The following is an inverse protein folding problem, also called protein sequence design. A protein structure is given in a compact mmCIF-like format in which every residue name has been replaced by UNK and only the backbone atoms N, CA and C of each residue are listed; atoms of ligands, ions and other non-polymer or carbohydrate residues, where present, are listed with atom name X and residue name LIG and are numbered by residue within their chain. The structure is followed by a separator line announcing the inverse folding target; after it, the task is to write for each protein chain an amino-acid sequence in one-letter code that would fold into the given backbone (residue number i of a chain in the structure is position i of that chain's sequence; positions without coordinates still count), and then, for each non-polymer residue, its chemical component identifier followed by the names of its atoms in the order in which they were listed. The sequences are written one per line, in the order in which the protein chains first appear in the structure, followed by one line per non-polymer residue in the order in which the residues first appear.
data_IF_038977397274
#
_entry.id   IF_038977397274
#
_cell.length_a   1.000
_cell.length_b   1.000
_cell.length_c   1.000
_cell.angle_alpha   90.00
_cell.angle_beta   90.00
_cell.angle_gamma   90.00
#
_symmetry.space_group_name_H-M   'P 1'
#
loop_
_entity.id
_entity.type
_entity.pdbx_description
1 polymer ?
#
# COMPACT_ATOMS: atom_id res chain seq x y z
N UNK A 1 -5.90 5.02 -25.01
CA UNK A 1 -6.11 5.77 -25.01
C UNK A 1 -5.73 5.59 -23.13
N UNK A 2 -5.24 6.23 -22.75
CA UNK A 2 -4.94 6.56 -21.47
C UNK A 2 -6.20 6.83 -20.62
N UNK A 3 -7.19 5.77 -19.31
CA UNK A 3 -7.87 5.85 -18.71
C UNK A 3 -7.73 7.45 -17.95
N UNK A 4 -8.75 8.09 -17.52
CA UNK A 4 -8.88 9.00 -16.85
C UNK A 4 -9.42 9.35 -15.41
N UNK A 5 -8.58 9.85 -14.50
CA UNK A 5 -8.93 9.79 -12.89
C UNK A 5 -8.91 11.57 -12.63
N UNK A 6 -9.85 11.70 -12.19
CA UNK A 6 -10.05 12.80 -10.84
C UNK A 6 -8.95 13.02 -10.28
N UNK A 7 -8.84 14.27 -10.36
CA UNK A 7 -7.21 14.90 -9.16
C UNK A 7 -7.84 14.79 -7.98
N UNK A 8 -8.95 14.84 -7.72
CA UNK A 8 -9.28 15.14 -6.18
C UNK A 8 -9.03 13.79 -5.38
N UNK A 9 -9.80 12.85 -6.37
CA UNK A 9 -9.53 11.69 -6.07
C UNK A 9 -7.55 10.79 -5.68
N UNK A 10 -6.72 11.52 -6.27
CA UNK A 10 -5.39 11.25 -6.22
C UNK A 10 -4.75 12.25 -5.06
N UNK A 11 -5.37 13.30 -5.07
CA UNK A 11 -4.89 14.25 -3.93
C UNK A 11 -5.34 13.84 -2.30
N UNK A 12 -6.47 13.09 -2.57
CA UNK A 12 -6.88 12.38 -1.46
C UNK A 12 -6.03 11.18 -0.95
N UNK A 13 -6.03 10.18 -1.73
CA UNK A 13 -4.88 9.39 -1.40
C UNK A 13 -3.71 9.27 -1.17
N UNK A 14 -3.04 10.65 -1.78
CA UNK A 14 -1.94 11.20 -1.37
C UNK A 14 -1.79 11.48 0.03
N UNK A 15 -2.76 12.48 0.19
CA UNK A 15 -3.03 13.21 1.73
C UNK A 15 -3.20 12.04 2.63
N UNK A 16 -4.09 11.21 3.08
CA UNK A 16 -3.98 9.83 3.37
C UNK A 16 -2.91 9.16 3.78
N UNK A 17 -2.19 8.87 3.03
CA UNK A 17 -1.12 7.97 3.71
C UNK A 17 -0.08 8.99 3.94
N UNK A 18 0.01 9.69 3.28
CA UNK A 18 1.50 10.99 3.36
C UNK A 18 1.30 11.54 5.10
N UNK A 19 0.10 11.54 5.65
CA UNK A 19 -0.12 11.96 6.66
C UNK A 19 0.32 11.06 7.85
N UNK A 20 -0.27 9.80 7.36
CA UNK A 20 0.40 8.67 8.40
C UNK A 20 2.27 8.69 8.41
N UNK A 21 2.68 8.48 6.92
CA UNK A 21 4.09 8.35 7.04
C UNK A 21 4.37 9.63 8.08
N UNK A 22 4.28 10.98 7.73
CA UNK A 22 4.87 11.85 8.30
C UNK A 22 4.77 11.81 9.83
N UNK A 23 3.61 10.85 10.28
CA UNK A 23 3.08 11.43 11.83
C UNK A 23 4.38 9.90 12.48
N UNK A 24 4.34 8.77 11.67
CA UNK A 24 5.37 7.94 11.63
C UNK A 24 7.06 8.42 12.30
N UNK A 25 7.17 9.30 11.24
CA UNK A 25 8.28 9.81 10.83
C UNK A 25 8.67 11.04 12.28
N UNK A 26 7.37 11.66 12.49
CA UNK A 26 7.44 12.08 14.00
C UNK A 26 7.57 11.42 15.51
N UNK A 27 6.98 10.68 14.66
CA UNK A 27 7.25 9.87 16.50
C UNK A 27 8.97 9.43 16.69
N UNK A 28 9.32 8.93 15.93
CA UNK A 28 10.56 9.19 16.03
C UNK A 28 11.81 9.56 15.94
N UNK A 29 11.30 10.68 15.90
CA UNK A 29 12.02 11.76 16.62
C UNK A 29 11.72 12.32 17.94
N UNK A 30 13.32 12.32 18.85
CA UNK A 30 13.48 11.91 20.23
C UNK A 30 12.88 13.43 21.04
N UNK A 31 12.30 14.45 20.38
CA UNK A 31 10.98 15.10 20.91
C UNK A 31 10.35 14.48 21.24
N UNK A 32 9.33 13.76 20.29
CA UNK A 32 8.46 13.40 20.21
C UNK A 32 8.96 12.03 20.91
N UNK A 33 9.14 11.38 21.12
CA UNK A 33 9.52 10.65 22.05
C UNK A 33 9.48 10.87 23.88
N UNK A 34 10.06 12.04 23.91
CA UNK A 34 9.12 12.11 25.42
C UNK A 34 8.10 12.71 25.41
N UNK A 35 7.12 13.25 24.73
CA UNK A 35 5.52 13.82 25.08
C UNK A 35 5.14 11.90 24.89
N UNK A 36 5.52 10.83 23.68
CA UNK A 36 4.49 10.06 23.60
C UNK A 36 5.13 9.15 24.73
N UNK A 37 5.85 9.20 25.21
CA UNK A 37 6.34 8.56 26.58
C UNK A 37 5.61 8.76 28.07
N UNK A 38 5.38 10.45 27.84
CA UNK A 38 4.43 11.32 29.21
C UNK A 38 3.42 10.66 28.93
N UNK A 39 2.69 10.80 27.83
CA UNK A 39 1.32 10.77 27.04
C UNK A 39 0.99 9.25 26.95
N UNK A 40 2.04 8.11 27.26
CA UNK A 40 1.40 6.28 26.64
C UNK A 40 1.40 6.81 25.10
N UNK A 41 1.74 7.20 24.16
CA UNK A 41 0.96 7.30 23.13
C UNK A 41 1.83 6.68 22.30
N UNK A 42 0.90 5.48 21.28
CA UNK A 42 1.59 4.29 20.81
C UNK A 42 2.84 5.27 19.57
N UNK A 43 4.02 4.35 19.53
CA UNK A 43 4.71 4.99 18.27
C UNK A 43 5.01 4.67 17.02
N UNK A 44 4.53 5.29 15.92
CA UNK A 44 4.31 4.84 14.63
C UNK A 44 3.25 5.84 14.11
N UNK A 45 2.81 5.16 13.07
CA UNK A 45 1.40 5.50 11.91
C UNK A 45 0.74 4.33 11.51
N UNK A 46 -0.32 4.83 11.56
CA UNK A 46 -1.55 4.00 11.27
C UNK A 46 -0.85 2.67 10.39
N UNK A 47 0.09 1.74 10.58
CA UNK A 47 0.85 0.97 9.53
C UNK A 47 0.07 0.10 9.15
N UNK A 48 -0.38 -0.51 9.89
CA UNK A 48 -1.31 -1.79 9.08
C UNK A 48 -3.20 -0.65 8.53
N UNK A 49 -2.83 0.41 8.78
CA UNK A 49 -4.56 0.91 8.17
C UNK A 49 -3.98 1.54 6.96
N UNK A 50 -2.93 1.95 7.11
CA UNK A 50 -2.38 2.30 5.52
C UNK A 50 -1.69 1.37 4.59
N UNK A 51 -1.28 -0.09 4.97
CA UNK A 51 -1.10 -1.27 4.00
C UNK A 51 -2.40 -1.28 3.87
N UNK A 52 -3.63 -1.72 4.66
CA UNK A 52 -4.88 -2.05 4.15
C UNK A 52 -5.55 -0.65 3.11
N UNK A 53 -5.61 0.51 3.33
CA UNK A 53 -5.77 1.35 2.59
C UNK A 53 -5.25 1.47 0.76
N UNK A 54 -3.55 0.94 0.86
CA UNK A 54 -2.68 0.94 -0.35
C UNK A 54 -3.47 -0.06 -1.08
N UNK A 55 -3.90 -1.26 0.08
CA UNK A 55 -4.65 -2.75 -1.08
C UNK A 55 -5.99 -2.17 -1.75
N UNK A 56 -6.72 -1.35 -0.81
CA UNK A 56 -7.81 -0.87 -1.42
C UNK A 56 -7.48 0.18 -2.22
N UNK A 57 -6.53 0.44 -2.35
CA UNK A 57 -6.03 2.02 -3.63
C UNK A 57 -5.97 1.22 -4.84
N UNK A 58 -5.16 0.33 -4.27
CA UNK A 58 -4.69 -0.25 -6.01
C UNK A 58 -5.64 -1.42 -6.31
N UNK A 59 -6.49 -1.66 -6.29
CA UNK A 59 -7.62 -2.52 -6.49
C UNK A 59 -8.77 -1.16 -7.13
N UNK A 60 -9.00 0.05 -6.44
CA UNK A 60 -9.56 1.13 -7.14
C UNK A 60 -8.53 1.64 -8.57
N UNK A 61 -7.65 1.86 -8.18
CA UNK A 61 -7.18 1.75 -9.91
C UNK A 61 -6.83 1.04 -10.43
N UNK A 62 -7.09 0.12 -10.05
CA UNK A 62 -7.53 -1.15 -11.26
C UNK A 62 -8.98 -1.03 -11.84
N UNK A 63 -9.94 -0.94 -11.43
CA UNK A 63 -11.31 -0.79 -11.40
C UNK A 63 -11.44 0.65 -12.90
N UNK A 64 -10.32 1.26 -12.21
CA UNK A 64 -10.68 2.61 -13.21
C UNK A 64 -9.64 2.10 -14.59
N UNK A 65 -8.75 1.33 -14.59
CA UNK A 65 -8.65 0.77 -16.00
C UNK A 65 -9.26 0.52 -16.94
N UNK A 66 -10.91 0.01 -16.47
CA UNK A 66 -12.16 -0.20 -17.15
C UNK A 66 -11.98 -1.04 -18.08
N UNK A 67 -11.20 -2.25 -17.60
CA UNK A 67 -10.99 -3.66 -17.49
C UNK A 67 -12.21 -4.42 -16.68
N UNK A 68 -13.57 -4.85 -16.96
CA UNK A 68 -14.68 -5.65 -15.89
C UNK A 68 -13.82 -7.04 -15.69
N UNK A 69 -13.22 -6.98 -14.30
CA UNK A 69 -12.98 -8.34 -13.99
C UNK A 69 -12.94 -8.58 -12.40
N UNK A 70 -13.87 -7.75 -11.48
CA UNK A 70 -14.32 -8.04 -10.25
C UNK A 70 -13.35 -7.33 -9.17
N UNK A 71 -13.72 -7.86 -8.27
CA UNK A 71 -12.67 -6.89 -7.38
C UNK A 71 -11.02 -7.75 -7.80
N UNK A 72 -10.71 -9.18 -7.55
CA UNK A 72 -9.86 -9.93 -7.41
C UNK A 72 -9.28 -9.05 -8.67
N UNK A 73 -9.40 -9.32 -9.68
CA UNK A 73 -9.27 -8.99 -11.53
C UNK A 73 -8.57 -7.53 -11.31
N UNK A 74 -9.47 -6.19 -10.63
CA UNK A 74 -9.22 -5.01 -11.02
C UNK A 74 -7.55 -4.89 -9.69
N UNK A 75 -7.86 -5.80 -8.84
CA UNK A 75 -6.41 -5.55 -7.89
C UNK A 75 -5.73 -6.09 -9.13
N UNK A 76 -5.74 -7.44 -9.30
CA UNK A 76 -4.25 -8.06 -10.30
C UNK A 76 -4.06 -7.32 -11.23
N UNK A 77 -5.00 -6.83 -11.78
CA UNK A 77 -4.43 -5.89 -13.03
C UNK A 77 -3.44 -4.12 -12.85
N UNK A 78 -4.06 -3.78 -12.21
CA UNK A 78 -2.95 -2.39 -11.16
C UNK A 78 -1.94 -3.22 -10.61
N UNK A 79 -2.10 -4.14 -9.89
CA UNK A 79 -0.80 -4.47 -8.94
C UNK A 79 0.37 -5.31 -10.06
N UNK A 80 0.01 -5.51 -11.25
CA UNK A 80 1.02 -5.65 -12.08
C UNK A 80 1.57 -4.44 -12.71
N UNK A 81 1.10 -3.55 -12.39
CA UNK A 81 1.13 -1.91 -13.28
C UNK A 81 2.38 -1.59 -12.32
N UNK A 82 2.30 -2.06 -10.88
CA UNK A 82 3.73 -1.37 -9.83
C UNK A 82 5.10 -1.73 -10.53
N UNK A 83 5.22 -2.69 -11.00
CA UNK A 83 6.58 -2.85 -11.89
C UNK A 83 6.61 -4.73 -12.16
N UNK A 84 7.85 -4.92 -13.10
CA UNK A 84 8.23 -6.42 -13.06
C UNK A 84 8.15 -7.43 -11.99
N UNK A 85 8.73 -6.99 -10.75
CA UNK A 85 8.87 -7.61 -9.70
C UNK A 85 7.22 -7.88 -8.57
N UNK A 86 6.92 -7.24 -9.16
CA UNK A 86 5.29 -7.29 -8.69
C UNK A 86 4.31 -8.28 -9.43
N UNK A 87 4.45 -8.52 -10.41
CA UNK A 87 4.14 -9.32 -12.02
C UNK A 87 4.42 -10.39 -11.60
N UNK A 88 5.72 -10.62 -11.49
CA UNK A 88 6.49 -11.84 -11.03
C UNK A 88 5.96 -12.41 -10.15
N UNK A 89 5.07 -11.57 -9.21
CA UNK A 89 4.92 -11.92 -7.37
C UNK A 89 3.20 -12.31 -7.47
N UNK A 90 2.89 -12.26 -8.37
CA UNK A 90 1.43 -12.48 -8.50
C UNK A 90 1.10 -13.91 -9.21
N UNK A 91 2.13 -13.90 -10.22
CA UNK A 91 2.20 -15.21 -10.72
C UNK A 91 2.57 -16.26 -10.24
N UNK A 92 3.42 -16.22 -9.20
CA UNK A 92 4.11 -17.22 -8.10
C UNK A 92 2.88 -17.34 -6.66
N UNK A 93 2.21 -16.72 -6.30
CA UNK A 93 1.39 -16.21 -5.08
C UNK A 93 -0.03 -15.44 -5.04
N UNK A 94 -0.55 -16.07 -4.21
CA UNK A 94 -2.18 -16.08 -4.06
C UNK A 94 -2.17 -14.57 -3.41
N UNK A 95 -1.08 -13.44 -3.86
CA UNK A 95 -1.10 -11.83 -3.66
C UNK A 95 -2.35 -11.48 -2.74
N UNK A 96 -3.72 -11.28 -3.67
CA UNK A 96 -4.76 -10.65 -3.45
C UNK A 96 -5.46 -11.41 -2.17
N UNK A 97 -5.28 -12.88 -2.25
CA UNK A 97 -6.00 -13.60 -0.81
C UNK A 97 -5.20 -13.18 0.58
N UNK A 98 -3.81 -13.25 0.38
CA UNK A 98 -3.06 -13.17 1.64
C UNK A 98 -2.93 -11.89 2.11
N UNK A 99 -3.07 -10.78 0.91
CA UNK A 99 -2.64 -9.39 1.63
C UNK A 99 -3.98 -8.49 1.23
N UNK A 100 -4.61 -8.22 0.19
CA UNK A 100 -5.84 -8.00 0.18
C UNK A 100 -6.70 -8.05 1.01
N UNK A 101 -7.34 -9.59 0.87
CA UNK A 101 -8.45 -10.05 1.36
C UNK A 101 -7.76 -10.00 3.32
N UNK A 102 -6.90 -10.51 3.80
CA UNK A 102 -6.70 -10.66 4.80
C UNK A 102 -6.54 -9.65 5.60
N UNK A 103 -6.25 -8.31 5.00
CA UNK A 103 -5.65 -7.15 5.91
C UNK A 103 -7.00 -6.24 5.63
N UNK A 104 -8.32 -6.64 4.98
CA UNK A 104 -9.50 -5.80 4.85
C UNK A 104 -10.78 -7.15 5.14
N UNK A 105 -10.63 -8.01 5.41
CA UNK A 105 -11.58 -9.33 6.49
C UNK A 105 -10.75 -9.62 7.99
N UNK A 106 -10.16 -9.71 7.62
CA UNK A 106 -9.37 -10.92 8.88
C UNK A 106 -8.51 -9.53 9.92
N UNK A 107 -8.17 -8.23 9.44
CA UNK A 107 -7.41 -7.53 10.00
C UNK A 107 -6.15 -7.82 9.98
N UNK A 108 -5.56 -8.92 9.61
CA UNK A 108 -4.16 -9.29 9.16
C UNK A 108 -4.15 -9.86 8.12
N UNK A 109 -2.74 -10.08 7.36
CA UNK A 109 -1.91 -10.81 6.60
C UNK A 109 -2.29 -11.83 7.09
N UNK A 110 -2.74 -13.12 6.43
CA UNK A 110 -3.14 -14.40 6.33
C UNK A 110 -1.94 -15.51 6.48
N UNK A 111 -0.89 -14.57 6.62
CA UNK A 111 0.33 -15.12 7.02
C UNK A 111 1.49 -14.60 7.94
N UNK A 112 1.97 -15.43 9.16
CA UNK A 112 2.77 -14.16 9.78
C UNK A 112 3.78 -13.40 8.93
N UNK A 113 4.33 -12.74 9.67
CA UNK A 113 4.10 -11.11 8.96
C UNK A 113 4.29 -9.62 9.81
N UNK A 114 5.34 -8.50 9.14
CA UNK A 114 5.50 -7.72 9.93
C UNK A 114 5.19 -6.56 8.49
N UNK A 115 4.23 -5.46 9.24
CA UNK A 115 4.21 -4.54 8.52
C UNK A 115 5.05 -3.00 8.67
N UNK A 116 6.56 -3.01 8.28
CA UNK A 116 7.34 -1.95 8.09
C UNK A 116 6.59 -0.62 7.23
N UNK A 117 6.53 0.65 8.55
CA UNK A 117 6.76 1.75 7.75
C UNK A 117 7.12 2.29 7.07
N UNK A 118 8.78 2.06 7.40
CA UNK A 118 9.74 3.06 6.46
C UNK A 118 10.80 1.29 5.72
N UNK A 119 11.18 1.91 4.61
CA UNK A 119 12.04 0.85 4.03
C UNK A 119 12.24 1.18 2.69
N UNK A 120 13.30 0.20 2.06
CA UNK A 120 13.52 0.88 0.67
C UNK A 120 13.82 -0.94 0.10
N UNK A 121 12.85 -1.30 -0.50
CA UNK A 121 12.88 -3.02 -0.87
C UNK A 121 11.82 -3.01 -2.21
N UNK A 122 11.98 -3.99 -2.98
CA UNK A 122 11.16 -3.75 -4.27
C UNK A 122 11.32 -5.67 -4.64
N UNK A 123 9.77 -6.20 -4.70
CA UNK A 123 8.48 -5.61 -4.10
C UNK A 123 8.38 -5.07 -2.81
N UNK A 124 7.74 -3.75 -2.82
CA UNK A 124 7.14 -3.62 -1.25
C UNK A 124 6.51 -4.61 -0.51
N UNK A 125 6.13 -5.72 -1.14
CA UNK A 125 5.78 -6.42 -0.20
C UNK A 125 6.22 -7.89 -0.89
N UNK A 126 5.88 -9.16 -0.33
CA UNK A 126 6.26 -10.57 -0.48
C UNK A 126 6.51 -11.32 0.76
N UNK A 127 7.37 -12.07 0.16
CA UNK A 127 7.83 -13.53 1.16
C UNK A 127 8.75 -13.32 1.71
N UNK A 128 9.69 -13.32 2.98
CA UNK A 128 11.26 -13.63 3.15
C UNK A 128 10.99 -15.10 2.63
N UNK A 129 12.71 -15.51 2.80
CA UNK A 129 13.67 -16.91 2.66
C UNK A 129 12.61 -17.91 3.60
N UNK A 130 12.42 -17.43 4.77
CA UNK A 130 11.65 -18.46 5.37
C UNK A 130 10.31 -18.67 5.62
N UNK A 131 9.68 -17.65 4.60
CA UNK A 131 8.21 -17.48 4.11
C UNK A 131 7.44 -16.93 4.83
N UNK A 132 7.84 -15.96 5.73
CA UNK A 132 6.90 -15.09 6.14
C UNK A 132 6.98 -14.44 5.51
N UNK A 133 5.69 -13.07 5.69
CA UNK A 133 5.23 -11.83 5.17
C UNK A 133 5.97 -10.41 5.52
N UNK A 134 6.39 -9.94 4.58
CA UNK A 134 6.70 -8.25 4.74
C UNK A 134 5.56 -7.43 3.89
N UNK A 135 5.76 -6.29 4.34
CA UNK A 135 5.08 -4.90 3.56
C UNK A 135 5.37 -3.69 4.13
N UNK A 136 6.11 -3.41 3.21
CA UNK A 136 6.68 -2.16 3.68
C UNK A 136 6.12 -0.29 2.65
N UNK A 137 5.24 0.01 3.90
CA UNK A 137 4.18 0.94 3.72
C UNK A 137 4.17 2.33 2.50
N UNK A 138 5.48 3.12 2.98
CA UNK A 138 6.20 3.93 2.54
C UNK A 138 6.53 3.39 0.94
N UNK A 139 7.55 2.72 0.88
CA UNK A 139 7.51 2.04 -0.09
C UNK A 139 6.29 1.58 -1.54
N UNK A 140 5.58 1.09 -0.83
CA UNK A 140 4.37 0.76 -1.83
C UNK A 140 3.78 1.59 -2.04
N UNK A 141 3.77 2.72 -1.33
CA UNK A 141 2.63 4.10 -1.52
C UNK A 141 3.68 4.62 -2.98
N UNK A 142 4.85 4.76 -2.81
CA UNK A 142 5.90 5.40 -3.81
C UNK A 142 6.01 4.23 -4.93
N UNK A 143 6.12 3.33 -5.27
CA UNK A 143 5.25 2.67 -5.70
C UNK A 143 3.86 2.36 -6.59
N UNK A 144 3.45 2.57 -5.66
CA UNK A 144 1.63 2.96 -6.03
C UNK A 144 1.21 4.20 -7.01
N UNK A 145 2.03 5.19 -6.57
CA UNK A 145 1.59 6.75 -7.02
C UNK A 145 2.54 6.62 -8.38
N UNK A 146 3.75 6.89 -8.33
CA UNK A 146 4.63 6.23 -9.56
C UNK A 146 3.80 4.85 -10.67
N UNK A 147 2.91 4.24 -10.06
CA UNK A 147 2.02 3.54 -11.14
C UNK A 147 0.85 4.53 -11.83
N UNK A 148 0.29 5.25 -10.51
CA UNK A 148 -0.80 5.84 -10.87
C UNK A 148 -0.63 7.24 -12.20
N UNK A 149 0.65 8.01 -11.77
CA UNK A 149 0.99 8.08 -12.60
C UNK A 149 1.55 8.21 -14.33
N UNK A 150 2.01 7.20 -14.40
CA UNK A 150 2.24 6.41 -15.45
C UNK A 150 0.93 5.74 -16.21
N UNK A 151 -0.16 5.29 -15.70
CA UNK A 151 -1.32 4.71 -16.09
C UNK A 151 -2.52 5.50 -16.34
N UNK A 152 -2.75 6.71 -15.53
CA UNK A 152 -3.55 7.72 -15.70
C UNK A 152 -3.45 9.28 -16.31
N UNK A 153 -4.43 9.62 -17.10
CA UNK A 153 -4.62 11.06 -17.39
C UNK A 153 -5.44 11.98 -16.25
N UNK A 154 -4.40 12.66 -15.57
CA UNK A 154 -5.03 13.40 -14.11
C UNK A 154 -6.17 14.39 -14.76
N UNK A 155 -7.84 14.39 -13.97
CA UNK A 155 -8.62 15.08 -15.21
C UNK A 155 -8.77 16.39 -13.68
N UNK A 156 -9.16 17.57 -13.77
CA UNK A 156 -9.74 18.46 -12.96
C UNK A 156 -11.06 18.06 -12.46
#
# INVERSE_FOLDING_TARGET
MKPSIPKLAIEFIKADIEREIRLASLSEKKTYGLAAKLFRLPYGGGNFMCAMGLMCYTEFFGKQLGIKRGSRGNFDSFFAKLGKPYEELIAEHKIYDIFRCGLAHEYLIKKPGTIYMFGDVSPALGFTESGDTYFVVEQYYKDLMAAAEREFVVTE
#
